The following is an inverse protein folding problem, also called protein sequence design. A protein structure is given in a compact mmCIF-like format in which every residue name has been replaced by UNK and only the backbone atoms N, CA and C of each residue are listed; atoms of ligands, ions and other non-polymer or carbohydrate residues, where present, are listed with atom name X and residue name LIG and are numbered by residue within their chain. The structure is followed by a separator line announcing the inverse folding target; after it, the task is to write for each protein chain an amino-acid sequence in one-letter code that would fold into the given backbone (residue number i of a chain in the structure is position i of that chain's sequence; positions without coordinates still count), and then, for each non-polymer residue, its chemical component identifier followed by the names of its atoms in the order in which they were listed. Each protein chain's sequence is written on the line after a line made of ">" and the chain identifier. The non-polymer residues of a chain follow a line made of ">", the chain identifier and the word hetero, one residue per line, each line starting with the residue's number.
data_IF_107855537615
#
_entry.id   IF_107855537615
#
_cell.length_a   1.000
_cell.length_b   1.000
_cell.length_c   1.000
_cell.angle_alpha   90.00
_cell.angle_beta   90.00
_cell.angle_gamma   90.00
#
_symmetry.space_group_name_H-M   'P 1'
#
loop_
_entity.id
_entity.type
_entity.pdbx_description
1 polymer ?
#
# COMPACT_ATOMS: atom_id res chain seq x y z
N UNK A 1 -4.32 -8.12 -25.03
CA UNK A 1 -4.99 -9.24 -23.40
C UNK A 1 -5.33 -7.93 -23.28
N UNK A 2 -6.61 -8.65 -22.33
CA UNK A 2 -7.33 -7.74 -21.54
C UNK A 2 -6.65 -7.05 -20.53
N UNK A 3 -6.62 -5.39 -20.29
CA UNK A 3 -5.81 -5.14 -18.69
C UNK A 3 -6.79 -5.34 -17.29
N UNK A 4 -5.46 -5.09 -16.44
CA UNK A 4 -5.94 -5.25 -14.94
C UNK A 4 -7.61 -4.80 -14.83
N UNK A 5 -7.69 -3.37 -15.09
CA UNK A 5 -8.84 -2.89 -14.71
C UNK A 5 -10.09 -3.12 -15.16
N UNK A 6 -10.39 -3.89 -17.23
CA UNK A 6 -11.01 -4.58 -17.41
C UNK A 6 -11.32 -5.92 -16.49
N UNK A 7 -10.26 -6.94 -16.49
CA UNK A 7 -10.60 -8.08 -15.86
C UNK A 7 -11.13 -7.97 -14.39
N UNK A 8 -10.65 -6.69 -13.93
CA UNK A 8 -11.09 -6.75 -12.52
C UNK A 8 -12.60 -6.49 -12.13
N UNK A 9 -13.14 -5.46 -13.51
CA UNK A 9 -14.39 -5.32 -13.76
C UNK A 9 -15.21 -6.54 -14.18
N UNK A 10 -14.63 -7.04 -15.10
CA UNK A 10 -15.49 -8.34 -16.00
C UNK A 10 -15.58 -9.33 -14.05
N UNK A 11 -14.62 -9.50 -13.66
CA UNK A 11 -14.37 -10.72 -12.36
C UNK A 11 -15.62 -9.89 -11.42
N UNK A 12 -15.88 -8.60 -11.01
CA UNK A 12 -16.76 -8.34 -10.10
C UNK A 12 -18.33 -8.36 -10.82
N UNK A 13 -18.35 -7.99 -12.60
CA UNK A 13 -19.63 -8.32 -12.95
C UNK A 13 -20.00 -10.08 -13.32
N UNK A 14 -19.33 -10.94 -13.08
CA UNK A 14 -19.23 -12.02 -12.95
C UNK A 14 -19.65 -13.43 -11.48
N UNK A 15 -19.29 -12.47 -10.85
CA UNK A 15 -19.28 -12.89 -9.32
C UNK A 15 -20.47 -12.71 -8.77
N UNK A 16 -21.47 -11.57 -9.69
CA UNK A 16 -22.84 -11.12 -9.00
C UNK A 16 -23.80 -12.31 -9.53
N UNK A 17 -23.34 -13.28 -10.56
CA UNK A 17 -23.51 -14.96 -11.38
C UNK A 17 -24.15 -15.29 -9.74
N UNK A 18 -23.51 -15.50 -8.83
CA UNK A 18 -23.10 -16.28 -7.74
C UNK A 18 -24.29 -16.09 -6.91
N UNK A 19 -24.67 -17.36 -5.89
CA UNK A 19 -25.87 -16.78 -4.79
C UNK A 19 -25.05 -16.02 -3.94
N UNK A 20 -25.88 -15.24 -3.03
CA UNK A 20 -25.70 -14.17 -2.19
C UNK A 20 -24.59 -15.15 -1.03
N UNK A 21 -24.96 -16.42 -1.16
CA UNK A 21 -23.87 -16.64 0.28
C UNK A 21 -22.44 -17.44 -0.40
N UNK A 22 -22.57 -17.71 -1.85
CA UNK A 22 -21.57 -18.18 -2.11
C UNK A 22 -20.45 -16.82 -2.73
N UNK A 23 -21.17 -15.62 -3.03
CA UNK A 23 -20.86 -14.58 -3.59
C UNK A 23 -20.18 -13.99 -2.10
N UNK A 24 -20.58 -13.99 -0.95
CA UNK A 24 -19.87 -13.35 0.04
C UNK A 24 -18.44 -13.73 0.14
N UNK A 25 -18.27 -15.37 -0.15
CA UNK A 25 -17.40 -15.89 0.31
C UNK A 25 -16.53 -15.72 -0.87
N UNK A 26 -16.76 -15.83 -2.22
CA UNK A 26 -15.71 -15.38 -3.20
C UNK A 26 -15.52 -14.03 -3.05
N UNK A 27 -15.84 -12.64 -2.38
CA UNK A 27 -16.05 -11.20 -2.44
C UNK A 27 -14.61 -10.97 -1.14
N UNK A 28 -14.74 -12.03 -0.26
CA UNK A 28 -13.40 -12.24 0.51
C UNK A 28 -12.60 -12.62 0.30
N UNK A 29 -12.63 -13.55 -0.62
CA UNK A 29 -11.42 -14.42 -1.60
C UNK A 29 -10.94 -13.42 -2.42
N UNK A 30 -11.76 -12.90 -3.21
CA UNK A 30 -11.27 -11.76 -4.21
C UNK A 30 -10.32 -10.63 -3.50
N UNK A 31 -10.98 -10.36 -2.23
CA UNK A 31 -10.29 -9.09 -1.66
C UNK A 31 -8.92 -9.66 -0.87
N UNK A 32 -8.87 -10.99 -0.17
CA UNK A 32 -7.52 -11.53 0.19
C UNK A 32 -6.49 -11.55 -0.59
N UNK A 33 -6.95 -12.06 -1.94
CA UNK A 33 -5.59 -12.34 -2.88
C UNK A 33 -5.45 -10.72 -3.26
N UNK A 34 -6.55 -9.86 -3.73
CA UNK A 34 -5.99 -8.07 -4.45
C UNK A 34 -5.03 -7.83 -3.31
N UNK A 35 -5.42 -7.68 -1.99
CA UNK A 35 -4.72 -7.17 -1.04
C UNK A 35 -3.28 -7.81 -0.66
N UNK A 36 -2.82 -8.17 -1.54
CA UNK A 36 -1.41 -9.66 -1.62
C UNK A 36 -0.64 -8.57 -2.21
N UNK A 37 0.50 -8.03 -1.62
CA UNK A 37 1.36 -6.99 -2.56
C UNK A 37 2.95 -7.70 -3.03
N UNK A 38 2.48 -9.08 -2.69
CA UNK A 38 3.66 -10.28 -3.48
C UNK A 38 3.76 -10.59 -4.69
N UNK A 39 2.22 -9.80 -5.62
CA UNK A 39 1.94 -10.52 -6.34
C UNK A 39 1.65 -9.98 -7.36
N UNK A 40 1.90 -10.04 -8.69
CA UNK A 40 1.57 -9.15 -9.72
C UNK A 40 -0.19 -8.77 -9.82
N UNK A 41 -0.79 -7.98 -10.26
CA UNK A 41 -2.06 -7.47 -9.98
C UNK A 41 -2.87 -7.93 -11.21
N UNK A 42 -1.93 -8.15 -12.54
CA UNK A 42 -2.85 -8.57 -13.70
C UNK A 42 -2.49 -9.89 -13.55
N UNK A 43 -1.72 -10.85 -13.24
CA UNK A 43 -2.16 -12.40 -12.75
C UNK A 43 -2.83 -12.41 -11.99
N UNK A 44 -3.00 -11.97 -10.74
CA UNK A 44 -3.95 -12.47 -9.73
C UNK A 44 -5.54 -12.07 -10.15
N UNK A 45 -5.56 -11.53 -11.19
CA UNK A 45 -7.01 -11.01 -11.49
C UNK A 45 -7.17 -12.11 -12.86
N UNK A 46 -6.62 -12.47 -13.54
CA UNK A 46 -6.17 -13.56 -14.69
C UNK A 46 -6.42 -15.27 -13.79
N UNK A 47 -5.76 -15.45 -12.20
CA UNK A 47 -6.30 -16.44 -11.63
C UNK A 47 -7.36 -16.12 -11.08
N UNK A 48 -7.77 -15.18 -10.20
CA UNK A 48 -9.49 -15.37 -9.86
C UNK A 48 -10.46 -15.09 -11.03
N UNK A 49 -10.08 -14.63 -12.30
CA UNK A 49 -11.04 -14.88 -13.36
C UNK A 49 -11.36 -16.52 -13.59
N UNK A 50 -10.11 -17.60 -13.44
CA UNK A 50 -9.87 -18.68 -13.75
C UNK A 50 -10.80 -19.41 -12.49
N UNK A 51 -10.75 -19.18 -11.36
CA UNK A 51 -11.38 -19.88 -9.92
C UNK A 51 -12.66 -19.73 -10.18
N UNK A 52 -13.56 -18.03 -10.29
CA UNK A 52 -14.56 -17.65 -10.58
C UNK A 52 -15.07 -18.94 -11.44
N UNK A 53 -14.62 -18.84 -12.51
CA UNK A 53 -15.15 -19.66 -13.99
C UNK A 53 -15.47 -21.19 -13.59
N UNK A 54 -14.43 -21.82 -12.88
CA UNK A 54 -14.78 -23.12 -12.01
C UNK A 54 -15.79 -23.21 -11.19
N UNK A 55 -16.05 -21.81 -9.83
CA UNK A 55 -16.83 -21.48 -8.57
C UNK A 55 -18.05 -21.89 -9.44
N UNK A 56 -18.68 -21.25 -10.61
CA UNK A 56 -19.87 -21.00 -11.09
C UNK A 56 -20.03 -22.14 -11.68
N UNK A 57 -19.24 -23.08 -12.37
CA UNK A 57 -19.56 -23.99 -13.02
C UNK A 57 -19.72 -25.19 -11.93
N UNK A 58 -19.29 -25.34 -10.72
CA UNK A 58 -19.59 -26.01 -9.31
C UNK A 58 -21.06 -25.47 -8.77
N UNK A 59 -21.18 -24.58 -8.75
CA UNK A 59 -22.50 -24.14 -8.15
C UNK A 59 -23.85 -24.18 -9.12
N UNK A 60 -23.49 -24.24 -10.68
CA UNK A 60 -24.75 -24.65 -11.66
C UNK A 60 -25.18 -26.26 -11.17
N UNK A 61 -23.55 -26.97 -10.76
CA UNK A 61 -24.14 -28.53 -10.31
C UNK A 61 -24.71 -28.85 -9.01
N UNK A 62 -24.82 -27.59 -7.61
CA UNK A 62 -25.61 -27.69 -6.77
C UNK A 62 -24.28 -27.91 -6.04
N UNK A 63 -23.30 -27.63 -6.05
CA UNK A 63 -21.51 -27.32 -5.53
C UNK A 63 -22.09 -25.91 -4.47
N UNK A 64 -21.71 -26.46 -2.91
CA UNK A 64 -21.30 -24.95 -2.34
C UNK A 64 -20.11 -24.45 -2.46
N UNK A 65 -20.45 -23.17 -2.52
CA UNK A 65 -18.89 -22.24 -2.43
C UNK A 65 -17.63 -23.00 -1.26
N UNK A 66 -17.85 -23.32 0.08
CA UNK A 66 -17.60 -23.89 1.18
C UNK A 66 -16.62 -25.51 0.86
N UNK A 67 -17.63 -26.37 -0.01
CA UNK A 67 -17.10 -27.39 -0.78
C UNK A 67 -16.26 -27.47 -1.48
N UNK A 68 -16.21 -26.53 -2.40
CA UNK A 68 -15.84 -26.00 -3.46
C UNK A 68 -14.04 -25.75 -3.12
N UNK A 69 -13.66 -24.78 -2.11
CA UNK A 69 -12.70 -24.56 -1.68
C UNK A 69 -12.31 -25.37 -0.26
N UNK A 70 -13.22 -26.44 0.03
CA UNK A 70 -12.59 -27.78 1.05
C UNK A 70 -12.74 -27.67 2.46
N UNK A 71 -13.78 -26.03 2.59
CA UNK A 71 -13.94 -25.48 3.63
C UNK A 71 -13.31 -24.67 4.57
N UNK A 72 -12.02 -24.11 3.60
CA UNK A 72 -11.28 -23.24 3.60
C UNK A 72 -10.41 -22.52 2.69
N UNK A 73 -11.81 -21.06 2.42
CA UNK A 73 -11.14 -20.79 1.53
C UNK A 73 -10.18 -19.89 1.38
N UNK A 74 -9.67 -19.23 2.54
CA UNK A 74 -8.19 -18.78 2.98
C UNK A 74 -7.02 -19.53 2.98
N UNK A 75 -7.28 -20.69 3.04
CA UNK A 75 -5.72 -21.77 2.76
C UNK A 75 -5.94 -21.98 1.43
N UNK A 76 -6.66 -22.16 0.64
CA UNK A 76 -7.13 -21.92 -0.78
C UNK A 76 -6.19 -20.75 -1.64
N UNK A 77 -6.78 -19.92 -1.32
CA UNK A 77 -6.06 -18.38 -1.52
C UNK A 77 -4.64 -18.56 -1.25
N UNK A 78 -4.37 -18.71 -0.20
CA UNK A 78 -2.32 -19.03 -0.09
C UNK A 78 -1.71 -19.98 -0.32
N UNK A 79 -2.58 -21.18 -1.04
CA UNK A 79 -1.66 -21.80 -2.11
C UNK A 79 -1.76 -21.43 -3.47
N UNK A 80 -2.72 -20.91 -3.91
CA UNK A 80 -2.85 -20.28 -5.38
C UNK A 80 -1.89 -19.18 -5.45
N UNK A 81 -1.56 -18.43 -4.38
CA UNK A 81 -0.51 -16.98 -4.25
C UNK A 81 0.51 -17.71 -4.21
N UNK A 82 0.71 -18.26 -3.89
CA UNK A 82 2.29 -19.21 -4.07
C UNK A 82 2.43 -20.20 -5.22
N UNK A 83 2.09 -20.01 -5.71
CA UNK A 83 2.22 -20.26 -7.51
C UNK A 83 2.40 -19.77 -8.47
N UNK A 84 1.71 -18.61 -8.32
CA UNK A 84 1.84 -17.22 -8.87
C UNK A 84 3.16 -16.94 -8.20
N UNK A 85 4.16 -16.02 -9.81
CA UNK A 85 5.52 -15.27 -9.58
C UNK A 85 5.45 -14.47 -8.24
N UNK A 86 6.42 -14.30 -7.48
CA UNK A 86 6.54 -13.56 -6.41
C UNK A 86 8.05 -12.69 -6.91
N UNK A 87 6.80 -11.24 -7.32
CA UNK A 87 7.55 -10.00 -7.40
C UNK A 87 7.30 -8.80 -6.39
N UNK A 88 7.06 -9.31 -5.22
CA UNK A 88 7.16 -8.41 -3.83
C UNK A 88 7.86 -7.53 -4.02
N UNK A 89 9.07 -7.70 -4.26
CA UNK A 89 10.35 -6.43 -4.02
C UNK A 89 10.11 -5.52 -5.22
N UNK A 90 10.24 -6.54 -6.26
CA UNK A 90 10.28 -5.89 -7.19
C UNK A 90 9.28 -4.64 -7.22
N UNK A 91 7.90 -4.72 -7.65
CA UNK A 91 6.90 -4.03 -7.41
C UNK A 91 7.02 -3.02 -6.12
N UNK A 92 7.24 -3.61 -5.17
CA UNK A 92 7.05 -2.35 -4.10
C UNK A 92 8.11 -1.23 -4.45
N UNK A 93 9.71 -1.50 -4.73
CA UNK A 93 10.61 -1.14 -5.00
C UNK A 93 10.33 -0.10 -6.46
N UNK A 94 9.78 -0.53 -7.22
CA UNK A 94 9.30 0.03 -8.43
C UNK A 94 8.60 1.65 -8.40
N UNK A 95 7.09 1.16 -7.29
CA UNK A 95 6.50 2.17 -6.83
C UNK A 95 6.91 3.14 -6.16
N UNK A 96 7.54 2.48 -4.91
CA UNK A 96 8.45 3.34 -4.00
C UNK A 96 9.26 4.58 -4.62
N UNK A 97 10.47 3.68 -5.77
CA UNK A 97 10.87 4.61 -6.69
C UNK A 97 10.79 5.54 -7.58
N UNK A 98 9.40 5.28 -7.92
CA UNK A 98 8.10 6.06 -9.27
C UNK A 98 7.70 7.48 -8.61
N UNK A 99 7.05 6.78 -7.11
CA UNK A 99 6.64 7.99 -6.05
C UNK A 99 7.88 8.86 -4.89
N UNK A 100 8.99 8.26 -5.35
CA UNK A 100 9.80 8.53 -4.40
C UNK A 100 10.00 10.40 -4.58
N UNK A 101 10.50 11.03 -5.49
CA UNK A 101 10.31 12.62 -5.97
C UNK A 101 8.71 13.16 -5.17
N UNK A 102 8.04 12.35 -4.77
CA UNK A 102 6.66 12.92 -4.70
C UNK A 102 6.38 12.44 -2.89
N UNK A 103 6.90 11.72 -2.56
CA UNK A 103 6.94 11.17 -1.11
C UNK A 103 8.25 12.26 -0.19
N UNK A 104 9.51 12.95 -1.15
CA UNK A 104 9.78 14.12 -0.88
C UNK A 104 9.39 15.30 -0.73
N UNK A 105 8.69 15.97 -1.68
CA UNK A 105 7.99 17.13 -1.93
C UNK A 105 6.76 17.39 -0.98
N UNK A 106 6.49 16.08 -0.71
CA UNK A 106 5.18 15.86 0.87
C UNK A 106 6.09 16.03 2.31
N UNK A 107 7.16 15.47 2.23
CA UNK A 107 7.62 15.40 3.24
C UNK A 107 8.41 16.61 3.63
N UNK A 108 8.98 17.11 2.90
CA UNK A 108 9.71 19.24 2.41
C UNK A 108 8.50 19.70 3.22
N UNK A 109 6.73 19.66 2.55
CA UNK A 109 5.95 20.56 2.80
C UNK A 109 5.31 20.09 4.66
N UNK A 110 5.80 19.19 4.99
CA UNK A 110 5.02 18.65 5.97
C UNK A 110 5.66 18.74 7.05
N UNK A 111 7.51 18.76 6.74
CA UNK A 111 8.66 19.02 7.64
C UNK A 111 8.61 20.98 7.79
N UNK A 112 8.37 21.62 6.90
CA UNK A 112 8.30 22.81 7.17
C UNK A 112 7.05 23.64 7.31
N UNK A 113 6.10 23.12 7.11
CA UNK A 113 4.79 24.19 7.51
C UNK A 113 4.69 23.75 9.21
N UNK A 114 4.66 22.62 9.71
CA UNK A 114 4.77 22.10 11.29
C UNK A 114 5.91 22.56 12.03
N UNK A 115 6.43 22.68 11.14
CA UNK A 115 7.94 23.79 12.19
C UNK A 115 7.77 25.25 12.28
N UNK A 116 6.80 25.76 11.84
CA UNK A 116 5.55 27.24 12.53
C UNK A 116 5.48 26.65 13.53
N UNK A 117 4.92 25.57 14.01
CA UNK A 117 3.85 25.50 14.96
C UNK A 117 5.16 24.91 16.56
N UNK A 118 5.83 24.19 16.34
CA UNK A 118 6.91 23.38 16.99
C UNK A 118 8.52 24.14 17.37
N UNK A 119 8.68 24.67 16.58
CA UNK A 119 9.91 25.31 16.66
C UNK A 119 10.50 26.33 15.92
N UNK A 120 10.45 27.71 16.22
CA UNK A 120 10.55 28.89 15.77
C UNK A 120 11.32 28.81 14.44
N UNK A 121 11.52 30.24 13.93
CA UNK A 121 11.92 29.92 12.25
C UNK A 121 13.96 29.56 12.48
N UNK A 122 14.87 29.13 13.42
CA UNK A 122 16.03 28.30 12.93
C UNK A 122 15.91 27.02 13.58
N UNK A 123 16.00 26.29 12.50
CA UNK A 123 16.00 24.51 12.90
C UNK A 123 17.44 24.53 12.33
N UNK A 124 17.67 23.43 13.47
CA UNK A 124 19.22 23.48 13.05
C UNK A 124 19.17 21.73 12.36
N UNK A 125 19.73 21.97 11.03
CA UNK A 125 19.78 20.72 10.41
C UNK A 125 21.10 20.13 10.35
N UNK A 126 20.87 19.14 10.84
CA UNK A 126 22.13 17.90 10.92
C UNK A 126 22.03 17.14 9.63
N UNK A 127 24.19 17.32 9.02
CA UNK A 127 23.84 16.53 7.75
C UNK A 127 23.85 15.44 7.45
N UNK A 128 24.42 14.46 8.47
CA UNK A 128 25.08 13.07 8.65
C UNK A 128 23.10 12.42 9.64
N UNK A 129 22.07 13.17 10.34
CA UNK A 129 21.24 13.07 11.03
C UNK A 129 20.09 13.09 10.19
N UNK A 130 19.78 14.15 8.97
CA UNK A 130 19.10 14.06 8.17
C UNK A 130 18.74 13.03 7.51
N UNK A 131 20.09 12.38 6.65
CA UNK A 131 19.66 10.85 5.59
C UNK A 131 19.42 10.17 6.46
N UNK A 132 19.54 9.83 7.89
CA UNK A 132 19.45 9.15 8.61
C UNK A 132 17.60 8.82 8.99
N UNK A 133 17.15 9.65 9.12
CA UNK A 133 15.95 10.40 9.60
C UNK A 133 14.88 9.91 8.24
N UNK A 134 15.36 10.56 7.10
CA UNK A 134 14.77 10.16 5.83
C UNK A 134 14.59 8.92 5.53
N UNK A 135 15.54 8.00 5.88
CA UNK A 135 15.40 6.17 5.21
C UNK A 135 14.55 6.07 6.63
N UNK A 136 14.62 5.91 7.69
CA UNK A 136 13.96 5.56 8.89
C UNK A 136 12.69 5.74 8.37
N UNK A 137 12.23 7.37 8.40
CA UNK A 137 11.03 7.82 8.04
C UNK A 137 10.25 7.01 6.72
N UNK A 138 10.75 6.69 5.69
CA UNK A 138 11.01 5.72 4.68
C UNK A 138 9.92 4.62 4.75
N UNK A 139 10.86 3.80 5.88
CA UNK A 139 10.68 2.42 6.04
C UNK A 139 9.61 2.90 6.91
N UNK A 140 9.35 3.60 7.51
CA UNK A 140 8.07 3.45 8.79
C UNK A 140 6.72 3.78 7.95
N UNK A 141 6.93 5.05 6.77
CA UNK A 141 6.08 4.38 5.68
C UNK A 141 6.02 3.25 4.91
N UNK A 142 6.80 2.17 4.77
CA UNK A 142 6.41 1.29 4.11
C UNK A 142 6.02 0.44 5.04
N UNK A 143 6.05 0.71 6.09
CA UNK A 143 5.61 -0.48 7.35
C UNK A 143 4.07 0.05 7.41
N UNK A 144 3.77 1.35 7.43
CA UNK A 144 2.40 1.43 7.19
C UNK A 144 1.55 1.20 6.63
N UNK A 145 2.19 0.83 4.83
CA UNK A 145 1.14 0.70 4.20
C UNK A 145 1.35 -0.92 4.05
N UNK A 146 2.28 -1.58 4.05
CA UNK A 146 2.25 -3.08 4.72
C UNK A 146 1.18 -3.84 5.59
N UNK A 147 1.02 -3.02 6.68
CA UNK A 147 0.54 -3.31 7.62
C UNK A 147 -1.51 -2.91 7.38
N UNK A 148 -1.65 -1.67 6.32
CA UNK A 148 -3.08 -1.51 5.62
C UNK A 148 -3.20 -2.68 5.19
N UNK A 149 -2.40 -3.11 3.81
CA UNK A 149 -2.85 -4.08 3.20
C UNK A 149 -3.00 -5.33 4.26
N UNK A 150 -2.26 -5.63 4.77
CA UNK A 150 -2.21 -7.09 6.28
C UNK A 150 -3.44 -6.69 7.07
N UNK A 151 -4.00 -6.04 7.09
CA UNK A 151 -5.10 -5.46 8.00
C UNK A 151 -6.48 -5.86 7.13
N UNK A 152 -6.04 -5.38 5.72
CA UNK A 152 -7.31 -5.85 5.09
C UNK A 152 -7.31 -7.66 4.98
N UNK A 153 -6.31 -8.36 4.43
CA UNK A 153 -6.43 -9.33 4.31
C UNK A 153 -6.61 -10.23 5.85
N UNK A 154 -6.33 -9.59 6.94
CA UNK A 154 -6.75 -10.27 8.37
C UNK A 154 -8.16 -10.08 8.83
N UNK A 155 -8.87 -9.22 8.05
CA UNK A 155 -10.42 -8.91 8.32
C UNK A 155 -11.35 -9.63 7.06
N UNK A 156 -10.66 -10.08 6.13
CA UNK A 156 -11.44 -10.80 4.68
C UNK A 156 -11.89 -12.06 5.82
N UNK A 157 -11.13 -12.79 7.17
CA UNK A 157 -11.47 -14.29 7.26
C UNK A 157 -11.67 -14.26 9.05
N UNK A 158 -11.16 -13.48 9.45
CA UNK A 158 -11.38 -13.66 11.27
C UNK A 158 -12.02 -12.21 11.26
N UNK A 159 -13.69 -12.37 12.26
CA UNK A 159 -13.98 -11.27 13.14
C UNK A 159 -14.40 -11.37 14.49
N UNK A 160 -12.77 -11.48 15.04
CA UNK A 160 -12.77 -11.17 16.45
C UNK A 160 -11.91 -9.93 16.69
N UNK A 161 -12.90 -9.38 17.66
CA UNK A 161 -12.72 -7.94 18.05
C UNK A 161 -11.44 -7.78 18.37
N UNK A 162 -10.83 -8.56 19.53
CA UNK A 162 -9.61 -8.66 19.48
C UNK A 162 -8.56 -8.17 18.45
N UNK A 163 -8.53 -8.74 17.54
CA UNK A 163 -7.61 -8.64 16.58
C UNK A 163 -7.43 -7.45 15.73
N UNK A 164 -9.18 -6.67 15.85
CA UNK A 164 -9.65 -5.54 15.35
C UNK A 164 -8.78 -5.02 16.25
N UNK A 165 -8.78 -4.78 17.43
CA UNK A 165 -8.52 -3.23 18.89
C UNK A 165 -7.07 -4.06 18.30
N UNK A 166 -5.78 -4.98 18.16
CA UNK A 166 -4.67 -4.49 17.63
C UNK A 166 -4.62 -4.00 16.59
N UNK A 167 -4.90 -4.36 15.75
CA UNK A 167 -4.69 -4.01 14.32
C UNK A 167 -4.46 -2.54 14.13
N UNK A 168 -5.81 -1.73 15.00
CA UNK A 168 -5.75 -0.45 15.06
C UNK A 168 -4.96 0.23 16.46
N UNK A 169 -4.17 -0.72 17.07
CA UNK A 169 -3.20 -0.22 18.01
C UNK A 169 -2.06 -0.24 17.51
N UNK A 170 -1.41 -0.80 16.45
CA UNK A 170 -0.45 -0.78 15.80
C UNK A 170 -0.57 0.14 14.64
N UNK A 171 -1.65 0.78 14.10
CA UNK A 171 -1.88 1.46 13.08
C UNK A 171 -1.66 3.07 13.80
N UNK A 172 -2.48 3.12 14.90
CA UNK A 172 -2.27 4.37 15.77
C UNK A 172 -0.49 4.41 16.01
N UNK A 173 0.05 3.16 16.69
CA UNK A 173 1.85 3.32 16.51
C UNK A 173 2.27 3.69 15.95
N UNK A 174 1.90 3.11 14.19
CA UNK A 174 2.55 3.81 13.23
C UNK A 174 2.57 5.22 13.06
N UNK A 175 1.51 5.80 13.55
CA UNK A 175 1.36 7.56 12.74
C UNK A 175 1.98 7.91 13.85
N UNK A 176 1.55 7.95 15.36
CA UNK A 176 2.89 8.35 16.23
C UNK A 176 3.99 8.54 16.27
N UNK A 177 4.31 7.14 15.40
CA UNK A 177 6.09 7.22 15.19
C UNK A 177 6.45 7.95 14.29
N UNK A 178 5.33 7.67 12.70
CA UNK A 178 5.97 8.92 11.96
C UNK A 178 5.75 10.69 12.59
N UNK A 179 4.64 10.78 13.28
CA UNK A 179 5.37 11.82 14.14
C UNK A 179 6.06 12.32 14.69
N UNK A 180 6.47 11.30 15.62
CA UNK A 180 8.03 11.34 16.29
C UNK A 180 9.06 11.58 15.37
N UNK A 181 8.94 10.88 14.49
CA UNK A 181 10.48 10.99 13.55
C UNK A 181 10.56 12.12 12.85
N UNK A 182 9.42 12.64 12.25
CA UNK A 182 9.64 13.45 11.49
C UNK A 182 9.62 15.29 12.21
N UNK A 183 8.93 14.92 13.56
CA UNK A 183 8.54 16.42 14.01
C UNK A 183 8.92 16.80 15.46
N UNK A 184 9.30 15.83 16.01
CA UNK A 184 10.35 15.75 16.81
C UNK A 184 11.79 15.88 16.96
N UNK A 185 12.29 17.83 17.48
CA UNK A 185 13.33 17.93 17.31
C UNK A 185 14.69 16.51 17.39
N UNK A 186 15.27 16.57 16.33
CA UNK A 186 16.61 15.06 16.21
C UNK A 186 17.50 15.51 17.43
N UNK A 187 16.84 16.26 18.82
CA UNK A 187 18.16 16.27 19.88
C UNK A 187 18.71 14.86 20.21
N UNK A 188 18.30 13.71 20.28
CA UNK A 188 18.72 12.83 20.57
C UNK A 188 19.66 12.12 19.65
N UNK A 189 19.41 12.36 18.27
CA UNK A 189 20.43 11.80 17.43
C UNK A 189 21.05 13.00 16.59
N UNK A 190 21.26 14.15 17.23
CA UNK A 190 22.17 15.38 16.77
C UNK A 190 23.82 15.08 16.83
N UNK A 191 24.42 14.70 15.63
CA UNK A 191 25.29 14.27 15.71
C UNK A 191 25.80 14.96 14.04
N UNK A 192 27.03 15.45 13.70
CA UNK A 192 28.11 16.19 13.12
C UNK A 192 27.66 17.52 12.76
N UNK A 193 28.25 17.76 11.88
CA UNK A 193 28.20 19.55 11.31
C UNK A 193 26.42 19.63 10.85
N UNK A 194 25.86 20.96 11.63
CA UNK A 194 24.82 21.36 11.65
C UNK A 194 24.90 22.65 10.29
N UNK A 195 23.75 23.02 9.60
CA UNK A 195 23.16 24.14 9.10
C UNK A 195 22.08 25.00 9.30
N UNK A 196 21.67 26.09 9.41
CA UNK A 196 20.69 26.77 10.11
C UNK A 196 19.55 26.96 9.01
N UNK A 197 18.75 26.10 8.34
CA UNK A 197 17.82 26.39 7.49
C UNK A 197 16.37 26.90 8.15
N UNK A 198 15.73 27.75 7.40
CA UNK A 198 14.73 28.33 7.50
C UNK A 198 13.63 27.23 7.42
N UNK A 199 12.20 27.47 8.38
CA UNK A 199 10.90 26.28 7.26
C UNK A 199 10.82 26.45 6.33
N UNK A 200 10.44 28.44 5.81
CA UNK A 200 10.45 28.96 4.18
C UNK A 200 11.15 28.03 3.02
N UNK A 201 12.04 27.33 3.82
CA UNK A 201 13.33 26.83 2.63
C UNK A 201 12.60 25.76 2.61
N UNK A 202 11.77 24.82 3.14
CA UNK A 202 11.62 23.53 2.98
C UNK A 202 10.02 23.61 2.37
N UNK A 203 9.54 24.91 2.66
CA UNK A 203 7.73 24.74 2.08
C UNK A 203 8.60 25.58 0.37
N UNK A 204 9.42 26.02 0.17
CA UNK A 204 10.16 26.46 -1.38
C UNK A 204 10.43 25.31 -1.94
N UNK A 205 11.17 24.87 -1.55
CA UNK A 205 11.48 23.38 -2.30
C UNK A 205 10.61 22.23 -2.20
N UNK A 206 9.28 22.38 -1.32
CA UNK A 206 7.96 21.48 -1.57
C UNK A 206 7.16 21.98 -2.78
N UNK A 207 7.11 23.26 -3.07
CA UNK A 207 6.15 23.85 -4.30
C UNK A 207 7.29 23.49 -5.30
N UNK A 208 8.24 23.45 -5.45
CA UNK A 208 9.12 23.02 -6.81
C UNK A 208 8.99 21.32 -6.86
N UNK A 209 9.30 21.19 -5.87
CA UNK A 209 9.36 19.55 -5.98
C UNK A 209 7.94 18.75 -6.48
N UNK A 210 6.86 19.19 -5.95
CA UNK A 210 5.81 18.61 -6.24
C UNK A 210 5.13 18.53 -7.46
N UNK A 211 5.17 19.63 -8.14
CA UNK A 211 4.34 19.72 -9.43
C UNK A 211 5.56 18.91 -10.45
N UNK A 212 7.14 19.20 -9.98
CA UNK A 212 8.13 18.33 -10.98
C UNK A 212 7.34 16.87 -10.76
N UNK A 213 6.92 16.26 -9.74
CA UNK A 213 6.81 15.32 -9.17
C UNK A 213 5.15 14.78 -10.11
N UNK A 214 4.68 16.00 -10.21
CA UNK A 214 3.51 15.14 -10.69
C UNK A 214 3.66 15.14 -12.22
N UNK A 215 4.71 15.77 -12.78
CA UNK A 215 4.91 16.43 -14.26
C UNK A 215 5.39 14.87 -14.63
N UNK A 216 6.48 14.15 -13.54
CA UNK A 216 7.77 12.80 -14.03
C UNK A 216 6.38 11.88 -14.01
N UNK A 217 5.81 11.45 -13.22
CA UNK A 217 4.45 10.65 -12.89
C UNK A 217 3.55 11.21 -14.43
N UNK A 218 3.00 11.84 -14.46
CA UNK A 218 2.28 11.99 -15.65
C UNK A 218 2.84 11.43 -17.03
N UNK A 219 4.12 11.89 -17.39
CA UNK A 219 5.12 11.97 -18.57
C UNK A 219 5.46 10.81 -18.81
N UNK A 220 6.05 9.98 -17.77
CA UNK A 220 7.08 8.67 -17.51
C UNK A 220 5.93 7.74 -17.03
N UNK A 221 5.20 7.23 -15.93
CA UNK A 221 4.34 6.24 -15.27
C UNK A 221 3.13 6.50 -16.28
N UNK A 222 1.83 6.92 -16.57
CA UNK A 222 1.26 7.31 -17.22
C UNK A 222 0.92 6.72 -18.65
N UNK A 223 2.14 6.73 -19.03
CA UNK A 223 2.64 6.53 -20.62
C UNK A 223 2.54 4.46 -20.22
N UNK A 224 3.23 4.26 -19.56
CA UNK A 224 3.10 2.97 -19.28
C UNK A 224 2.21 2.02 -18.96
N UNK A 225 1.58 3.00 -18.14
CA UNK A 225 0.52 2.40 -17.83
C UNK A 225 -0.55 2.14 -18.65
N UNK A 226 -0.35 3.19 -20.14
CA UNK A 226 -1.38 2.98 -21.16
C UNK A 226 -0.59 1.70 -22.66
N UNK A 227 0.26 1.47 -22.66
CA UNK A 227 0.83 0.39 -23.02
C UNK A 227 0.91 -1.22 -22.66
N UNK A 228 0.42 -1.39 -20.77
CA UNK A 228 -0.41 -2.77 -20.43
C UNK A 228 -1.30 -2.30 -19.51
N UNK A 229 -2.12 -1.60 -20.81
CA UNK A 229 -3.67 -0.85 -20.33
C UNK A 229 -5.33 -1.94 -21.31
#
# INVERSE_FOLDING_TARGET
>A
MKSTAQLAKENNVKSLRLNNTDREIFENYMTYIRSDLSVNPHDSEVMLNRILKHLISAEDKGMLAMEFFNHNPKMHAKKQLKELPNETVKNIFKYIYQHFVLLIGIFCFLKGFIGFFIGGDSNYLYLYTFPITVVIGLFIIFLFIWMIFKTIQLQCFNNSNWVWLLTYAVIALLIVALFYVFFIPQSFLAFGPYINVSNWSFIIISIIITPISFYIDHHYFNKDANTIM
#
